data_IF_018289177710
#
_entry.id   IF_018289177710
#
_cell.length_a   1.000
_cell.length_b   1.000
_cell.length_c   1.000
_cell.angle_alpha   90.00
_cell.angle_beta   90.00
_cell.angle_gamma   90.00
#
_symmetry.space_group_name_H-M   'P 1'
#
loop_
_entity.id
_entity.type
_entity.pdbx_description
1 polymer ?
#
# COMPACT_ATOMS: atom_id res chain seq x y z
N UNK A 1 -49.50 -1.21 -15.53
CA UNK A 1 -48.94 -0.78 -15.21
C UNK A 1 -47.51 -0.65 -14.08
N UNK A 2 -47.32 -1.49 -13.77
CA UNK A 2 -46.14 -1.86 -12.55
C UNK A 2 -44.79 -2.06 -13.43
N UNK A 3 -45.29 -2.70 -14.79
CA UNK A 3 -44.01 -3.33 -15.66
C UNK A 3 -43.49 -2.42 -16.27
N UNK A 4 -43.73 -0.99 -16.09
CA UNK A 4 -43.07 0.12 -17.10
C UNK A 4 -42.05 1.05 -16.42
N UNK A 5 -41.56 0.70 -15.35
CA UNK A 5 -40.65 1.61 -14.48
C UNK A 5 -39.36 0.78 -13.87
N UNK A 6 -38.45 0.90 -15.31
CA UNK A 6 -37.15 0.28 -14.94
C UNK A 6 -36.06 1.16 -14.37
N UNK A 7 -35.18 0.70 -13.36
CA UNK A 7 -34.08 1.86 -12.53
C UNK A 7 -33.14 1.57 -13.32
N UNK A 8 -32.72 0.29 -14.46
CA UNK A 8 -31.80 -0.07 -15.31
C UNK A 8 -30.89 1.54 -15.51
N UNK A 9 -31.06 2.29 -16.00
CA UNK A 9 -29.84 3.51 -16.21
C UNK A 9 -29.34 3.97 -14.97
N UNK A 10 -30.41 4.86 -13.97
CA UNK A 10 -30.07 4.72 -12.34
C UNK A 10 -28.98 3.17 -11.93
N UNK A 11 -29.11 2.26 -11.74
CA UNK A 11 -28.51 1.19 -11.78
C UNK A 11 -26.69 1.22 -12.38
N UNK A 12 -26.66 1.86 -13.71
CA UNK A 12 -25.79 1.40 -14.14
C UNK A 12 -25.00 3.18 -13.95
N UNK A 13 -26.07 4.50 -13.51
CA UNK A 13 -25.14 5.22 -13.54
C UNK A 13 -24.48 5.23 -12.00
N UNK A 14 -25.03 4.46 -10.95
CA UNK A 14 -24.79 4.10 -9.54
C UNK A 14 -23.24 3.27 -9.83
N UNK A 15 -23.44 2.69 -10.77
CA UNK A 15 -22.30 1.43 -11.23
C UNK A 15 -20.96 2.05 -11.58
N UNK A 16 -21.13 3.15 -12.30
CA UNK A 16 -20.49 4.18 -12.77
C UNK A 16 -19.30 4.96 -12.10
N UNK A 17 -20.50 5.64 -11.33
CA UNK A 17 -19.56 6.84 -10.36
C UNK A 17 -19.28 5.77 -9.22
N UNK A 18 -19.86 4.27 -8.95
CA UNK A 18 -18.96 3.57 -7.52
C UNK A 18 -17.58 3.64 -8.60
N UNK A 19 -17.48 2.98 -9.50
CA UNK A 19 -16.32 2.65 -10.04
C UNK A 19 -15.28 3.73 -10.27
N UNK A 20 -16.15 5.02 -10.58
CA UNK A 20 -15.15 6.38 -10.71
C UNK A 20 -14.43 6.48 -8.86
N UNK A 21 -15.14 6.26 -8.08
CA UNK A 21 -14.76 6.72 -6.01
C UNK A 21 -13.55 5.73 -6.27
N UNK A 22 -13.80 4.00 -7.02
CA UNK A 22 -12.30 3.17 -6.64
C UNK A 22 -11.11 3.59 -7.10
N UNK A 23 -11.18 4.44 -8.52
CA UNK A 23 -10.32 4.45 -8.96
C UNK A 23 -9.60 6.33 -8.87
N UNK A 24 -10.52 7.26 -7.55
CA UNK A 24 -10.19 8.13 -6.91
C UNK A 24 -9.33 7.86 -6.20
N UNK A 25 -10.16 6.85 -5.01
CA UNK A 25 -9.22 6.49 -3.83
C UNK A 25 -7.85 5.69 -4.14
N UNK A 26 -8.12 4.74 -5.49
CA UNK A 26 -6.08 4.43 -5.69
C UNK A 26 -5.39 5.54 -5.97
N UNK A 27 -5.88 6.59 -6.74
CA UNK A 27 -5.46 7.54 -7.24
C UNK A 27 -4.39 8.23 -5.46
N UNK A 28 -5.47 8.61 -4.71
CA UNK A 28 -5.32 9.56 -3.41
C UNK A 28 -4.41 8.29 -2.75
N UNK A 29 -4.23 7.45 -2.69
CA UNK A 29 -2.77 6.36 -2.21
C UNK A 29 -1.80 6.72 -2.97
N UNK A 30 -1.87 6.70 -4.36
CA UNK A 30 -0.80 7.24 -4.94
C UNK A 30 -0.02 8.74 -4.90
N UNK A 31 -0.91 9.24 -4.92
CA UNK A 31 -0.50 10.68 -4.21
C UNK A 31 0.24 10.96 -3.12
N UNK A 32 0.30 9.98 -2.18
CA UNK A 32 0.80 10.27 -1.36
C UNK A 32 2.46 9.46 -0.81
N UNK A 33 2.57 8.86 -2.28
CA UNK A 33 4.17 8.05 -2.09
C UNK A 33 4.81 8.39 -3.05
N UNK A 34 3.88 9.74 -4.21
CA UNK A 34 4.91 10.03 -5.29
C UNK A 34 5.83 11.27 -4.73
N UNK A 35 5.78 11.82 -3.51
CA UNK A 35 6.78 12.68 -2.89
C UNK A 35 7.72 11.64 -2.57
N UNK A 36 7.55 10.45 -1.77
CA UNK A 36 9.16 10.14 -0.99
C UNK A 36 8.97 9.19 -2.27
N UNK A 37 9.43 8.22 -3.46
CA UNK A 37 9.64 7.98 -4.23
C UNK A 37 10.55 9.29 -5.03
N UNK A 38 10.33 10.55 -4.94
CA UNK A 38 11.08 11.57 -5.74
C UNK A 38 12.33 11.86 -4.43
N UNK A 39 12.02 11.73 -3.31
CA UNK A 39 12.97 11.46 -1.67
C UNK A 39 14.16 10.44 -2.09
N UNK A 40 13.76 9.34 -2.82
CA UNK A 40 14.54 8.69 -2.58
C UNK A 40 15.58 8.58 -3.84
N UNK A 41 14.57 9.06 -4.89
CA UNK A 41 15.61 9.55 -6.46
C UNK A 41 16.83 10.47 -5.77
N UNK A 42 17.21 11.58 -5.09
CA UNK A 42 17.33 12.09 -4.37
C UNK A 42 18.40 11.51 -3.38
N UNK A 43 18.34 10.53 -2.86
CA UNK A 43 19.35 10.62 -1.83
C UNK A 43 20.87 10.32 -1.96
N UNK A 44 21.67 10.20 -1.16
CA UNK A 44 23.03 10.50 -2.00
C UNK A 44 23.82 9.04 -1.44
N UNK A 45 22.74 8.31 -2.47
CA UNK A 45 23.52 6.36 -2.06
C UNK A 45 24.80 6.56 -2.39
N UNK A 46 25.75 7.19 -3.26
CA UNK A 46 27.34 6.90 -3.46
C UNK A 46 27.74 7.21 -2.01
N UNK A 47 27.41 7.93 -1.30
CA UNK A 47 27.92 9.05 0.17
C UNK A 47 27.48 7.47 1.39
N UNK A 48 26.75 6.97 0.87
CA UNK A 48 26.17 6.12 2.25
C UNK A 48 27.83 5.19 2.69
N UNK A 49 27.87 5.74 4.19
CA UNK A 49 28.68 4.59 4.87
C UNK A 49 28.16 3.56 5.46
N UNK A 50 27.00 3.72 6.05
CA UNK A 50 27.03 2.10 6.48
C UNK A 50 25.78 1.78 5.93
N UNK A 51 24.74 0.77 6.18
CA UNK A 51 23.10 -0.01 6.40
C UNK A 51 22.85 0.26 7.30
N UNK A 52 21.48 0.87 7.69
CA UNK A 52 20.85 1.12 8.79
C UNK A 52 19.78 0.22 8.44
N UNK A 53 18.54 0.86 9.44
CA UNK A 53 16.79 0.67 9.23
C UNK A 53 16.55 1.32 8.00
N UNK A 54 15.67 0.96 8.10
CA UNK A 54 14.64 0.91 6.56
C UNK A 54 14.24 2.42 6.15
N UNK A 55 14.55 3.47 4.93
CA UNK A 55 14.70 5.04 5.03
C UNK A 55 13.56 5.47 5.38
N UNK A 56 13.67 6.88 5.50
CA UNK A 56 12.71 7.18 6.10
C UNK A 56 11.43 7.64 5.19
N UNK A 57 12.09 7.47 3.57
CA UNK A 57 10.71 7.62 2.38
C UNK A 57 9.91 6.25 2.63
N UNK A 58 10.57 5.13 3.00
CA UNK A 58 9.81 3.87 3.28
C UNK A 58 8.54 4.10 4.69
N UNK A 59 9.39 4.20 5.42
CA UNK A 59 8.72 4.44 7.09
C UNK A 59 7.21 5.87 6.44
N UNK A 60 7.95 6.74 5.91
CA UNK A 60 6.67 7.47 5.46
C UNK A 60 5.35 7.02 4.46
N UNK A 61 6.02 6.16 3.33
CA UNK A 61 4.69 5.24 2.91
C UNK A 61 4.09 4.16 4.00
N UNK A 62 4.86 3.76 4.30
CA UNK A 62 4.09 2.51 5.56
C UNK A 62 3.07 3.18 6.44
N UNK A 63 3.56 4.11 7.17
CA UNK A 63 2.51 5.10 7.90
C UNK A 63 1.52 5.88 7.46
N UNK A 64 2.24 6.07 6.13
CA UNK A 64 0.33 6.39 5.54
C UNK A 64 -0.56 5.66 5.32
N UNK A 65 0.10 4.57 4.32
CA UNK A 65 -0.93 2.97 4.23
C UNK A 65 -1.86 2.55 5.51
N UNK A 66 -0.41 2.87 6.51
CA UNK A 66 -1.19 1.85 7.41
C UNK A 66 -2.31 2.78 8.49
N UNK A 67 -2.26 3.88 7.67
CA UNK A 67 -3.65 4.66 8.26
C UNK A 67 -4.97 5.03 7.57
N UNK A 68 -4.67 5.03 6.17
CA UNK A 68 -5.48 5.02 5.25
C UNK A 68 -5.77 3.63 4.72
N UNK A 69 -5.59 2.77 5.17
CA UNK A 69 -6.13 1.66 4.39
C UNK A 69 -7.12 1.01 5.62
N UNK A 70 -6.86 0.73 6.64
CA UNK A 70 -7.82 0.17 7.86
C UNK A 70 -9.26 0.94 7.31
N UNK A 71 -9.00 2.24 6.62
CA UNK A 71 -10.59 3.54 7.36
C UNK A 71 -11.10 2.70 5.45
N UNK A 72 -10.31 2.87 4.11
CA UNK A 72 -10.66 2.28 3.18
C UNK A 72 -11.49 1.14 3.24
N UNK A 73 -10.91 0.05 4.22
CA UNK A 73 -11.37 -1.76 4.49
C UNK A 73 -13.21 -1.43 4.97
N UNK A 74 -13.00 -0.36 6.42
CA UNK A 74 -14.07 -0.06 7.14
C UNK A 74 -15.46 0.42 6.40
N UNK A 75 -15.11 1.14 6.08
CA UNK A 75 -15.63 2.15 4.55
C UNK A 75 -16.74 0.98 3.95
N UNK A 76 -15.76 0.05 3.23
CA UNK A 76 -15.88 -0.94 2.20
C UNK A 76 -16.22 -2.14 2.90
N UNK A 77 -16.70 -2.47 4.10
CA UNK A 77 -16.73 -3.58 4.76
C UNK A 77 -17.84 -4.32 4.10
N UNK A 78 -19.23 -3.28 3.32
CA UNK A 78 -20.24 -4.07 3.03
C UNK A 78 -20.04 -5.41 1.48
N UNK A 79 -18.76 -4.74 1.12
CA UNK A 79 -18.51 -4.80 -1.00
C UNK A 79 -16.98 -5.42 -0.82
N UNK A 80 -16.34 -6.03 0.19
CA UNK A 80 -15.08 -6.39 0.17
C UNK A 80 -14.53 -6.85 -1.05
N UNK A 81 -14.94 -7.41 -2.44
CA UNK A 81 -14.15 -7.31 -3.61
C UNK A 81 -13.59 -5.91 -4.26
N UNK A 82 -14.41 -4.85 -3.92
CA UNK A 82 -13.81 -3.86 -4.21
C UNK A 82 -12.80 -2.79 -3.34
N UNK A 83 -12.73 -3.47 -2.16
CA UNK A 83 -11.29 -2.85 -1.62
C UNK A 83 -10.14 -3.78 -1.99
N UNK A 84 -10.33 -4.93 -2.19
CA UNK A 84 -9.45 -5.90 -2.61
C UNK A 84 -9.11 -5.46 -4.37
N UNK A 85 -9.98 -4.97 -5.36
CA UNK A 85 -9.53 -4.85 -5.99
C UNK A 85 -8.38 -3.09 -5.95
N UNK A 86 -9.02 -2.08 -4.98
CA UNK A 86 -8.19 -1.05 -4.58
C UNK A 86 -6.75 -1.55 -4.41
N UNK A 87 -6.37 -2.40 -3.28
CA UNK A 87 -5.43 -2.74 -3.24
C UNK A 87 -4.25 -3.30 -4.12
N UNK A 88 -4.86 -4.14 -5.00
CA UNK A 88 -4.64 -4.66 -6.39
C UNK A 88 -3.99 -3.88 -7.31
N UNK A 89 -4.75 -2.54 -7.40
CA UNK A 89 -4.40 -1.71 -8.29
C UNK A 89 -3.76 -0.59 -8.06
N UNK A 90 -3.31 -0.46 -6.56
CA UNK A 90 -2.44 0.19 -6.33
C UNK A 90 -1.04 -0.08 -6.09
N UNK A 91 -1.26 -1.27 -5.55
CA UNK A 91 0.03 -2.19 -5.53
C UNK A 91 0.55 -2.19 -6.85
N UNK A 92 0.12 -2.60 -8.04
CA UNK A 92 0.04 -2.59 -9.40
C UNK A 92 1.40 -0.86 -9.77
N UNK A 93 0.33 -0.51 -9.99
CA UNK A 93 0.79 1.46 -10.05
C UNK A 93 2.19 1.35 -9.38
N UNK A 94 2.20 1.22 -8.08
CA UNK A 94 3.18 1.70 -6.97
C UNK A 94 4.50 0.63 -7.12
N UNK A 95 4.10 -0.64 -7.65
CA UNK A 95 5.41 -1.40 -8.01
C UNK A 95 6.07 -0.93 -9.25
N UNK A 96 5.31 -0.53 -10.39
CA UNK A 96 5.74 -0.33 -11.47
C UNK A 96 6.78 1.64 -11.38
N UNK A 97 6.15 2.24 -10.10
CA UNK A 97 6.52 3.56 -10.08
C UNK A 97 7.91 3.39 -9.50
N UNK A 98 7.88 2.50 -8.57
CA UNK A 98 9.08 2.13 -7.36
C UNK A 98 10.38 1.89 -7.94
N UNK A 99 10.04 0.91 -8.78
CA UNK A 99 11.08 0.18 -9.76
C UNK A 99 11.68 1.49 -10.65
N UNK A 100 10.92 2.05 -11.80
CA UNK A 100 11.24 3.40 -12.41
C UNK A 100 12.18 4.38 -11.74
N UNK A 101 11.75 4.17 -10.16
CA UNK A 101 12.72 5.25 -9.41
C UNK A 101 13.57 4.85 -8.99
N UNK A 102 14.00 3.61 -8.62
CA UNK A 102 14.99 2.45 -8.09
C UNK A 102 16.39 2.67 -9.32
N UNK A 103 15.90 2.55 -10.71
CA UNK A 103 17.04 2.80 -11.94
C UNK A 103 17.17 4.51 -11.76
N UNK A 104 16.74 5.06 -11.18
CA UNK A 104 17.33 6.49 -10.89
C UNK A 104 18.14 7.27 -9.84
N UNK A 105 18.04 5.85 -8.86
CA UNK A 105 19.06 5.94 -7.91
C UNK A 105 20.38 5.30 -8.15
N UNK A 106 20.95 6.58 -8.50
CA UNK A 106 22.69 6.52 -9.44
C UNK A 106 23.29 7.71 -9.27
N UNK A 107 24.31 7.44 -8.94
CA UNK A 107 25.52 7.02 -8.63
C UNK A 107 25.30 5.95 -7.05
N UNK A 108 25.70 4.69 -7.34
CA UNK A 108 25.92 3.46 -6.18
C UNK A 108 26.82 3.16 -5.14
N UNK A 109 27.10 3.17 -4.30
CA UNK A 109 28.21 2.16 -3.82
C UNK A 109 27.81 1.07 -3.23
N UNK A 110 28.28 0.74 -2.60
CA UNK A 110 27.85 -1.01 -1.98
C UNK A 110 26.98 -1.03 -0.61
N UNK A 111 27.09 0.31 -0.02
CA UNK A 111 26.46 0.38 0.92
C UNK A 111 24.55 0.54 0.77
N UNK A 112 25.54 1.49 0.10
CA UNK A 112 23.29 2.10 -1.10
C UNK A 112 22.80 1.29 -1.57
N UNK A 113 23.45 0.52 -2.25
CA UNK A 113 22.78 -1.44 -3.22
C UNK A 113 22.26 -1.89 -1.48
N UNK A 114 22.96 -2.08 -0.72
CA UNK A 114 22.50 -2.96 -0.06
C UNK A 114 21.36 -1.97 0.66
N UNK A 115 21.15 -0.64 1.23
CA UNK A 115 20.59 -0.43 1.80
C UNK A 115 18.91 -0.55 1.07
N UNK A 116 18.92 0.14 -0.46
CA UNK A 116 17.81 0.34 -1.06
C UNK A 116 17.16 -1.98 -1.57
N UNK A 117 18.19 -2.24 -1.36
CA UNK A 117 18.10 -3.59 -1.09
C UNK A 117 16.44 -4.14 0.46
N UNK A 118 17.43 -3.42 1.45
CA UNK A 118 16.24 -3.29 2.41
C UNK A 118 15.15 -2.49 2.15
N UNK A 119 15.04 -1.32 1.86
CA UNK A 119 13.79 -0.94 1.48
C UNK A 119 12.81 -1.53 0.80
N UNK A 120 13.66 -2.31 -0.38
CA UNK A 120 12.74 -3.02 -1.60
C UNK A 120 11.63 -3.44 -0.56
N UNK A 121 12.50 -4.84 0.26
CA UNK A 121 12.13 -5.74 0.99
C UNK A 121 10.89 -5.27 2.22
N UNK A 122 11.14 -4.06 2.66
CA UNK A 122 10.67 -3.11 3.67
C UNK A 122 8.99 -3.17 2.52
N UNK A 123 9.15 -2.41 1.52
CA UNK A 123 8.16 -2.25 0.69
C UNK A 123 7.36 -3.24 0.40
N UNK A 124 7.94 -4.22 -0.19
CA UNK A 124 7.19 -5.68 -0.52
C UNK A 124 6.31 -6.37 0.61
N UNK A 125 6.98 -6.21 1.54
CA UNK A 125 6.58 -6.86 2.77
C UNK A 125 5.08 -5.85 3.21
N UNK A 126 5.56 -4.95 3.33
CA UNK A 126 4.16 -3.51 3.71
C UNK A 126 2.72 -3.79 2.38
N UNK A 127 3.26 -4.04 0.89
CA UNK A 127 2.12 -4.51 -0.01
C UNK A 127 1.80 -6.00 0.00
N UNK A 128 2.26 -6.91 0.41
CA UNK A 128 2.21 -8.31 0.85
C UNK A 128 0.76 -7.93 2.21
N UNK A 129 0.97 -7.18 2.63
CA UNK A 129 0.23 -6.70 3.88
C UNK A 129 -0.96 -6.20 3.87
N UNK A 130 -0.83 -5.50 2.65
CA UNK A 130 -1.79 -3.91 2.27
C UNK A 130 -3.40 -4.46 3.01
N UNK A 131 -3.98 -5.39 2.26
CA UNK A 131 -5.39 -6.22 2.52
C UNK A 131 -5.70 -6.48 4.19
N UNK A 132 -4.42 -6.53 5.02
CA UNK A 132 -4.28 -6.70 6.46
C UNK A 132 -3.82 -5.93 7.39
N UNK A 133 -3.70 -4.25 6.75
CA UNK A 133 -3.72 -3.03 7.56
C UNK A 133 -5.18 -3.04 8.69
N UNK A 134 -4.48 -2.73 9.88
CA UNK A 134 -5.20 -2.47 11.23
C UNK A 134 -6.60 -3.69 11.24
N UNK A 135 -6.28 -5.05 10.73
CA UNK A 135 -6.86 -6.41 10.96
C UNK A 135 -5.80 -6.67 12.79
N UNK A 136 -7.14 -7.10 13.14
CA UNK A 136 -7.06 -7.59 14.74
C UNK A 136 -6.69 -9.36 14.53
N UNK A 137 -5.30 -9.30 13.31
CA UNK A 137 -4.51 -10.93 13.95
C UNK A 137 -4.82 -11.08 15.12
N UNK A 138 -5.37 -12.12 15.65
CA UNK A 138 -5.60 -12.50 17.08
C UNK A 138 -3.67 -13.21 16.80
N UNK A 139 -3.30 -12.89 17.62
CA UNK A 139 -1.41 -13.56 18.49
C UNK A 139 -1.74 -14.75 18.50
N UNK A 140 -2.39 -15.61 18.02
CA UNK A 140 -2.66 -16.97 18.07
C UNK A 140 -1.24 -17.55 18.11
N UNK A 141 -0.11 -17.18 17.79
CA UNK A 141 1.04 -17.70 18.47
C UNK A 141 1.96 -17.37 19.62
N UNK A 142 1.48 -16.48 20.10
CA UNK A 142 1.72 -16.49 21.51
C UNK A 142 0.87 -16.53 22.52
N UNK A 143 -0.46 -17.12 22.54
CA UNK A 143 -1.62 -17.95 23.47
C UNK A 143 -1.16 -18.68 23.55
N UNK A 144 -0.25 -20.21 22.98
CA UNK A 144 -0.06 -21.35 23.47
C UNK A 144 1.45 -22.03 24.20
N UNK A 145 2.35 -20.85 24.50
CA UNK A 145 2.99 -21.15 24.94
C UNK A 145 3.03 -21.13 26.68
N UNK A 146 1.80 -20.77 27.29
CA UNK A 146 1.68 -19.74 28.68
C UNK A 146 0.73 -20.71 29.41
N UNK A 147 0.97 -22.34 29.42
CA UNK A 147 0.07 -23.63 30.20
C UNK A 147 0.80 -24.49 30.87
N UNK A 148 1.70 -24.38 31.58
CA UNK A 148 2.56 -25.30 31.99
C UNK A 148 3.76 -24.85 33.10
N UNK A 149 3.38 -24.87 34.49
CA UNK A 149 4.02 -24.99 35.63
C UNK A 149 3.10 -23.44 36.85
N UNK A 150 2.21 -24.49 37.43
CA UNK A 150 1.92 -24.49 39.12
C UNK A 150 1.26 -25.49 39.73
#
# INVERSE_FOLDING_TARGET
LADEISFGPEVSDLTDCRSACVHRLVADLEASVVPQLTTMTRMPWANLSAVGDQSPYVTAIITHLKSQVPLMRDTLFSVRAYFTQICIKFADSIISRFVASLYRCKPLNTFGAEQLLLDTQCLKTALLQLPLFGTKVCDLQYATSGKGNS
#
